data_IF_946774748949
#
_entry.id   IF_946774748949
#
_cell.length_a   1.000
_cell.length_b   1.000
_cell.length_c   1.000
_cell.angle_alpha   90.00
_cell.angle_beta   90.00
_cell.angle_gamma   90.00
#
_symmetry.space_group_name_H-M   'P 1'
#
loop_
_entity.id
_entity.type
_entity.pdbx_description
1 polymer ?
#
# COMPACT_ATOMS: atom_id res chain seq x y z
N UNK A 1 34.16 -23.06 13.04
CA UNK A 1 33.24 -21.82 13.45
C UNK A 1 31.86 -22.43 12.63
N UNK A 2 30.96 -22.79 13.17
CA UNK A 2 29.70 -22.91 12.79
C UNK A 2 29.13 -21.45 11.87
N UNK A 3 29.01 -22.21 10.88
CA UNK A 3 28.67 -21.01 9.77
C UNK A 3 27.04 -20.99 10.45
N UNK A 4 26.55 -20.71 10.66
CA UNK A 4 24.54 -20.56 11.29
C UNK A 4 24.17 -20.30 10.18
N UNK A 5 23.65 -21.31 9.07
CA UNK A 5 22.84 -20.51 7.33
C UNK A 5 21.75 -19.36 7.91
N UNK A 6 22.08 -18.13 7.07
CA UNK A 6 21.63 -17.01 7.42
C UNK A 6 20.10 -17.49 7.22
N UNK A 7 19.13 -16.93 7.69
CA UNK A 7 17.68 -16.51 8.23
C UNK A 7 17.23 -16.12 6.74
N UNK A 8 16.22 -15.81 6.87
CA UNK A 8 15.23 -16.00 5.24
C UNK A 8 14.34 -14.33 5.55
N UNK A 9 14.67 -13.42 4.94
CA UNK A 9 13.46 -12.21 4.57
C UNK A 9 12.38 -13.01 3.91
N UNK A 10 11.42 -13.11 4.38
CA UNK A 10 10.64 -12.80 3.19
C UNK A 10 9.24 -11.34 3.23
N UNK A 11 9.01 -10.55 2.23
CA UNK A 11 8.30 -9.79 1.85
C UNK A 11 6.72 -10.22 1.56
N UNK A 12 5.62 -10.03 2.50
CA UNK A 12 4.19 -10.65 2.65
C UNK A 12 3.75 -9.53 2.14
N UNK A 13 2.92 -9.89 0.90
CA UNK A 13 1.57 -8.60 1.43
C UNK A 13 0.53 -9.61 1.57
N UNK A 14 0.16 -8.61 2.25
CA UNK A 14 -1.45 -9.02 2.89
C UNK A 14 -2.81 -8.68 2.75
N UNK A 15 -3.06 -7.76 1.00
CA UNK A 15 -4.12 -7.73 0.29
C UNK A 15 -4.79 -6.33 0.96
N UNK A 16 -6.03 -5.69 0.31
CA UNK A 16 -6.31 -4.60 0.56
C UNK A 16 -7.34 -4.27 1.56
N UNK A 17 -7.31 -5.25 2.74
CA UNK A 17 -7.82 -4.86 3.93
C UNK A 17 -9.17 -6.16 4.18
N UNK A 18 -9.14 -7.28 3.70
CA UNK A 18 -10.36 -8.51 3.52
C UNK A 18 -9.17 -9.87 3.81
N UNK A 19 -9.02 -10.24 4.88
CA UNK A 19 -8.19 -11.23 4.68
C UNK A 19 -8.58 -12.61 3.89
N UNK A 20 -9.78 -12.92 3.38
CA UNK A 20 -9.90 -13.53 2.12
C UNK A 20 -9.03 -13.59 0.83
N UNK A 21 -9.16 -12.23 1.16
CA UNK A 21 -7.74 -12.18 -0.09
C UNK A 21 -6.45 -11.62 0.08
N UNK A 22 -6.08 -12.57 1.13
CA UNK A 22 -4.69 -13.18 1.60
C UNK A 22 -3.79 -14.31 0.32
N UNK A 23 -3.32 -13.95 -0.15
CA UNK A 23 -2.67 -15.62 -1.23
C UNK A 23 -2.15 -16.83 -0.16
N UNK A 24 -2.86 -18.02 -0.66
CA UNK A 24 -2.12 -19.03 0.24
C UNK A 24 -0.97 -19.16 0.28
N UNK A 25 -0.04 -18.53 -0.52
CA UNK A 25 1.46 -18.85 -0.50
C UNK A 25 2.09 -17.56 0.83
N UNK A 26 1.36 -16.50 0.99
CA UNK A 26 0.79 -15.67 2.33
C UNK A 26 0.85 -16.54 3.24
N UNK A 27 -0.27 -17.15 3.21
CA UNK A 27 -0.66 -17.92 4.55
C UNK A 27 0.00 -18.89 4.94
N UNK A 28 0.86 -19.41 4.05
CA UNK A 28 1.47 -20.31 4.51
C UNK A 28 2.86 -19.74 4.92
N UNK A 29 3.77 -18.63 4.21
CA UNK A 29 4.92 -18.05 4.99
C UNK A 29 4.43 -17.75 6.06
N UNK A 30 3.33 -17.03 6.60
CA UNK A 30 2.97 -16.33 7.78
C UNK A 30 2.84 -17.48 8.74
N UNK A 31 2.67 -18.98 8.53
CA UNK A 31 2.62 -20.11 9.20
C UNK A 31 3.85 -20.72 9.63
N UNK A 32 5.13 -20.52 9.04
CA UNK A 32 6.55 -20.97 8.87
C UNK A 32 7.20 -19.59 9.21
N UNK A 33 6.98 -18.57 9.51
CA UNK A 33 7.62 -17.38 9.91
C UNK A 33 7.99 -17.66 11.84
N UNK A 34 9.24 -16.89 11.83
CA UNK A 34 9.84 -17.15 13.28
C UNK A 34 9.23 -15.73 14.10
N UNK A 35 9.72 -14.49 13.08
CA UNK A 35 9.54 -13.51 13.20
C UNK A 35 8.36 -12.92 11.92
N UNK A 36 7.63 -12.02 12.59
CA UNK A 36 6.44 -11.08 11.73
C UNK A 36 6.66 -9.52 12.40
N UNK A 37 7.22 -9.04 11.32
CA UNK A 37 7.38 -7.50 10.85
C UNK A 37 6.01 -6.56 10.07
N UNK A 38 6.13 -5.47 11.05
CA UNK A 38 4.73 -5.00 10.75
C UNK A 38 5.17 -3.13 10.63
N UNK A 39 4.80 -2.48 9.88
CA UNK A 39 4.93 -1.33 10.25
C UNK A 39 3.40 -0.68 10.87
N UNK A 40 3.85 0.37 11.75
CA UNK A 40 3.02 0.73 12.79
C UNK A 40 2.48 2.48 12.77
N UNK A 41 1.99 2.86 13.23
CA UNK A 41 1.98 4.07 14.15
C UNK A 41 1.98 3.95 15.50
N UNK A 42 2.00 5.32 16.09
CA UNK A 42 2.79 5.30 17.78
C UNK A 42 1.07 4.79 18.43
N UNK A 43 0.93 3.51 18.74
CA UNK A 43 -0.47 3.26 19.84
C UNK A 43 -0.95 2.16 18.74
N UNK A 44 -0.98 2.29 17.65
CA UNK A 44 -1.76 1.17 16.49
C UNK A 44 -0.92 0.11 16.31
N UNK A 45 -1.63 -1.09 16.35
CA UNK A 45 -0.85 -2.10 15.68
C UNK A 45 -0.61 -2.90 14.24
N UNK A 46 -0.76 -1.65 13.44
CA UNK A 46 -1.05 -0.90 11.76
C UNK A 46 -2.02 -2.04 10.78
N UNK A 47 -2.49 -1.81 10.28
CA UNK A 47 -3.57 -2.52 9.29
C UNK A 47 -3.26 -3.91 8.74
N UNK A 48 -1.87 -4.07 7.85
CA UNK A 48 -1.28 -5.26 7.43
C UNK A 48 -1.52 -6.00 8.80
N UNK A 49 -0.72 -6.08 9.85
CA UNK A 49 -0.86 -6.83 11.32
C UNK A 49 -2.84 -7.22 11.54
N UNK A 50 -3.82 -6.62 11.33
CA UNK A 50 -4.98 -6.53 11.71
C UNK A 50 -5.41 -7.51 10.66
N UNK A 51 -4.79 -7.66 9.43
CA UNK A 51 -5.47 -8.42 8.38
C UNK A 51 -5.10 -9.79 8.50
N UNK A 52 -3.42 -10.05 9.15
CA UNK A 52 -3.03 -11.52 8.90
C UNK A 52 -3.82 -11.96 10.70
N UNK A 53 -4.28 -11.82 11.25
CA UNK A 53 -3.99 -11.95 12.91
C UNK A 53 -4.53 -13.24 13.02
N UNK A 54 -5.06 -13.63 12.12
CA UNK A 54 -5.67 -15.37 12.43
C UNK A 54 -4.57 -16.40 11.70
N UNK A 55 -3.96 -15.62 11.41
CA UNK A 55 -3.07 -16.61 10.14
C UNK A 55 -1.29 -16.53 11.40
N UNK A 56 -1.64 -15.86 12.04
CA UNK A 56 -0.12 -16.12 12.99
C UNK A 56 0.07 -17.35 14.07
N UNK A 57 1.21 -17.92 13.93
CA UNK A 57 1.49 -18.26 15.05
C UNK A 57 1.13 -17.97 16.27
N UNK A 58 0.86 -18.86 17.54
CA UNK A 58 1.09 -18.09 18.67
C UNK A 58 2.52 -17.65 19.55
N UNK A 59 3.65 -18.29 18.90
CA UNK A 59 4.75 -18.36 18.98
C UNK A 59 5.82 -17.87 18.61
N UNK A 60 5.04 -17.02 17.55
CA UNK A 60 5.55 -15.82 16.16
C UNK A 60 6.21 -14.71 17.10
N UNK A 61 7.49 -14.19 16.87
CA UNK A 61 8.53 -12.87 17.59
C UNK A 61 7.37 -11.76 16.87
N UNK A 62 6.42 -11.11 17.91
CA UNK A 62 6.47 -10.14 16.61
C UNK A 62 7.05 -8.90 16.65
N UNK A 63 7.49 -8.13 15.88
CA UNK A 63 7.82 -6.59 15.43
C UNK A 63 7.66 -5.46 15.03
N UNK A 64 7.10 -5.02 16.19
CA UNK A 64 7.00 -3.11 15.15
C UNK A 64 7.99 -2.69 15.06
N UNK A 65 7.60 -2.13 13.64
CA UNK A 65 8.39 -0.69 13.18
C UNK A 65 7.29 0.42 13.29
N UNK A 66 7.43 1.05 14.17
CA UNK A 66 6.95 2.13 14.37
C UNK A 66 7.46 3.37 13.99
N UNK A 67 6.79 4.23 13.41
CA UNK A 67 7.08 5.32 12.73
C UNK A 67 7.40 6.64 13.90
N UNK A 68 8.47 7.32 14.01
CA UNK A 68 8.58 8.54 14.92
C UNK A 68 7.14 9.67 14.39
N UNK A 69 6.86 9.80 12.77
CA UNK A 69 6.27 11.04 12.33
C UNK A 69 5.81 10.29 11.16
N UNK A 70 4.16 10.77 11.11
CA UNK A 70 3.46 10.12 9.97
C UNK A 70 3.44 11.62 9.34
N UNK A 71 1.75 11.80 9.67
CA UNK A 71 1.47 13.86 8.99
C UNK A 71 1.32 14.66 9.92
N UNK A 72 1.93 15.06 10.78
CA UNK A 72 1.68 15.80 11.29
C UNK A 72 3.10 16.79 11.25
N UNK A 73 3.86 16.34 10.03
CA UNK A 73 4.89 17.53 9.56
C UNK A 73 4.81 17.09 7.97
N UNK A 74 5.22 18.23 7.29
CA UNK A 74 4.97 18.19 5.99
C UNK A 74 6.36 17.04 5.02
N UNK A 75 6.08 16.09 4.61
CA UNK A 75 6.97 15.46 3.71
C UNK A 75 7.92 16.10 3.37
N UNK A 76 7.66 17.22 2.92
CA UNK A 76 9.22 17.93 1.94
C UNK A 76 9.96 19.17 3.49
N UNK A 77 9.71 19.11 4.24
CA UNK A 77 10.84 19.27 5.77
C UNK A 77 11.65 18.39 5.27
N UNK A 78 12.90 19.34 6.02
CA UNK A 78 14.15 18.69 6.12
C UNK A 78 13.71 17.27 7.75
N UNK A 79 13.13 17.75 8.67
CA UNK A 79 13.46 17.12 9.71
C UNK A 79 12.48 15.63 9.37
N UNK A 80 11.44 15.62 8.74
CA UNK A 80 10.82 14.68 8.25
C UNK A 80 11.59 14.01 7.41
N UNK A 81 12.33 14.64 6.57
CA UNK A 81 13.36 13.73 5.80
C UNK A 81 14.36 12.91 6.40
N UNK A 82 14.85 13.17 7.28
CA UNK A 82 15.84 12.88 8.16
C UNK A 82 15.02 11.83 9.40
N UNK A 83 14.23 12.15 10.01
CA UNK A 83 13.52 11.25 10.46
C UNK A 83 13.06 10.14 10.16
N UNK A 84 12.51 10.07 8.91
CA UNK A 84 11.90 8.84 8.13
C UNK A 84 13.19 7.79 7.47
N UNK A 85 14.33 8.68 7.11
CA UNK A 85 15.53 8.21 6.83
C UNK A 85 16.57 7.27 7.93
N UNK A 86 15.99 7.87 9.16
CA UNK A 86 16.97 7.41 10.42
C UNK A 86 16.08 5.93 10.88
N UNK A 87 14.70 5.57 10.72
CA UNK A 87 13.53 5.11 11.02
C UNK A 87 13.87 3.91 10.11
N UNK A 88 13.92 4.16 8.46
CA UNK A 88 14.40 2.96 8.10
C UNK A 88 15.64 2.07 8.24
N UNK A 89 16.82 2.57 8.67
CA UNK A 89 18.22 2.66 9.10
C UNK A 89 18.04 1.39 9.88
N UNK A 90 16.97 2.44 11.67
CA UNK A 90 16.94 1.38 12.29
C UNK A 90 16.32 0.30 12.31
N UNK A 91 14.98 0.07 11.16
CA UNK A 91 13.92 -0.43 10.94
C UNK A 91 14.81 -2.29 10.10
N UNK A 92 16.28 -1.54 9.68
CA UNK A 92 16.93 -2.65 8.98
C UNK A 92 17.71 -3.58 10.02
N UNK A 93 18.56 -2.63 10.90
CA UNK A 93 18.88 -3.39 11.77
C UNK A 93 18.35 -4.37 12.32
N UNK A 94 17.05 -3.84 13.04
CA UNK A 94 16.21 -4.35 13.95
C UNK A 94 15.91 -5.63 12.94
N UNK A 95 15.53 -5.71 11.58
CA UNK A 95 15.35 -6.67 10.51
C UNK A 95 16.51 -8.31 10.71
N UNK A 96 17.80 -7.18 10.55
CA UNK A 96 18.83 -7.94 9.91
C UNK A 96 19.47 -8.73 11.58
N UNK A 97 19.29 -8.10 12.78
CA UNK A 97 19.67 -9.14 14.11
C UNK A 97 18.55 -10.54 13.78
N UNK A 98 18.20 -10.54 13.35
CA UNK A 98 17.30 -11.81 13.70
C UNK A 98 17.50 -13.08 12.55
N UNK A 99 17.82 -12.14 11.28
CA UNK A 99 17.96 -12.43 10.13
C UNK A 99 19.65 -13.09 10.22
N UNK A 100 20.56 -12.75 11.29
CA UNK A 100 21.67 -12.70 11.36
C UNK A 100 21.92 -14.07 12.12
N UNK A 101 20.41 -14.01 12.77
CA UNK A 101 20.40 -15.53 13.94
C UNK A 101 19.66 -16.76 13.33
N UNK A 102 19.64 -16.36 12.03
CA UNK A 102 18.82 -17.51 11.34
C UNK A 102 17.39 -17.81 11.33
N UNK A 103 17.01 -16.94 11.76
CA UNK A 103 15.55 -16.71 11.68
C UNK A 103 14.94 -16.28 10.12
N UNK A 104 13.47 -16.89 10.03
CA UNK A 104 12.72 -16.57 8.73
C UNK A 104 12.27 -15.08 9.45
N UNK A 105 12.47 -13.84 8.84
CA UNK A 105 11.15 -12.68 8.92
C UNK A 105 10.45 -12.68 8.07
N UNK A 106 9.11 -12.70 8.19
CA UNK A 106 7.92 -12.43 7.58
C UNK A 106 7.96 -10.73 7.78
N UNK A 107 8.07 -9.73 6.55
CA UNK A 107 7.29 -8.48 6.40
C UNK A 107 6.05 -7.95 5.83
N UNK A 108 5.13 -7.69 6.42
CA UNK A 108 3.55 -7.22 6.48
C UNK A 108 4.11 -6.01 5.24
N UNK A 109 2.93 -6.33 4.77
CA UNK A 109 3.04 -5.02 3.70
C UNK A 109 1.89 -4.57 3.46
N UNK A 110 0.64 -3.62 3.45
CA UNK A 110 -0.55 -3.45 2.90
C UNK A 110 -0.73 -3.96 1.24
N UNK A 111 -1.35 -4.90 0.66
CA UNK A 111 -1.70 -4.74 -0.46
C UNK A 111 -0.49 -5.62 -0.89
N UNK A 112 0.56 -5.07 -1.77
CA UNK A 112 1.76 -5.47 -2.50
C UNK A 112 3.30 -4.90 -1.91
N UNK A 113 3.94 -5.72 -1.53
CA UNK A 113 5.09 -4.92 -0.79
C UNK A 113 6.30 -4.47 -1.78
N UNK A 114 5.98 -4.59 -3.19
CA UNK A 114 6.91 -3.80 -4.60
C UNK A 114 6.04 -2.92 -4.97
N UNK A 115 4.75 -2.34 -4.14
CA UNK A 115 3.65 -1.22 -4.52
C UNK A 115 3.59 0.06 -3.38
N UNK A 116 4.22 0.56 -3.64
CA UNK A 116 4.02 1.95 -2.58
C UNK A 116 4.45 1.46 -1.43
N UNK A 117 4.89 0.72 -1.09
CA UNK A 117 5.02 0.14 0.44
C UNK A 117 6.27 0.16 1.00
N UNK A 118 6.23 0.08 2.01
CA UNK A 118 6.95 0.10 2.84
C UNK A 118 8.27 -0.76 2.89
N UNK A 119 7.63 -1.60 2.77
CA UNK A 119 8.65 -2.86 3.16
C UNK A 119 10.18 -2.55 1.64
N UNK A 120 9.43 -1.75 0.96
CA UNK A 120 10.57 -1.59 -0.51
C UNK A 120 12.27 -0.85 0.07
N UNK A 121 11.71 0.00 1.47
CA UNK A 121 13.34 0.37 2.15
C UNK A 121 14.13 -0.84 2.65
N UNK A 122 13.42 -1.94 3.25
CA UNK A 122 13.85 -2.93 3.54
C UNK A 122 14.56 -3.68 2.42
N UNK A 123 14.05 -4.32 1.71
CA UNK A 123 13.85 -4.96 0.40
C UNK A 123 15.45 -4.41 0.22
N UNK A 124 15.73 -3.23 -0.54
CA UNK A 124 16.53 -3.10 -1.04
C UNK A 124 17.77 -2.76 -0.27
N UNK A 125 17.80 -2.59 1.15
CA UNK A 125 19.45 -2.55 1.81
C UNK A 125 19.53 -4.39 2.25
N UNK A 126 18.62 -5.29 2.20
CA UNK A 126 18.91 -6.17 3.23
C UNK A 126 18.70 -7.42 1.57
N UNK A 127 18.15 -7.14 0.71
CA UNK A 127 18.18 -8.56 -0.66
C UNK A 127 19.33 -9.03 -0.89
N UNK A 128 20.55 -8.22 -0.93
CA UNK A 128 21.80 -8.61 -1.17
C UNK A 128 22.61 -9.35 -0.19
N UNK A 129 22.00 -9.20 1.10
CA UNK A 129 22.82 -9.39 1.97
C UNK A 129 22.27 -11.08 2.83
N UNK A 130 20.89 -11.05 2.24
CA UNK A 130 19.64 -12.76 2.93
C UNK A 130 19.11 -13.01 1.98
N UNK A 131 19.29 -14.63 1.75
CA UNK A 131 18.01 -15.01 1.44
C UNK A 131 16.80 -14.85 0.93
N UNK A 132 16.27 -14.19 0.04
CA UNK A 132 14.83 -12.55 0.39
C UNK A 132 13.89 -13.60 -1.04
N UNK A 133 12.71 -12.99 -0.40
CA UNK A 133 11.79 -13.79 -0.96
C UNK A 133 10.51 -12.71 -1.01
N UNK A 134 9.66 -12.27 -2.06
CA UNK A 134 8.69 -11.54 -2.34
C UNK A 134 7.09 -12.06 -2.56
N UNK A 135 6.13 -12.13 -1.86
CA UNK A 135 5.34 -12.72 -2.16
C UNK A 135 4.27 -11.48 -2.29
N UNK A 136 3.53 -11.66 -3.45
CA UNK A 136 2.78 -10.25 -4.31
C UNK A 136 1.85 -10.84 -3.47
N UNK A 137 0.60 -9.20 -3.35
CA UNK A 137 -0.72 -9.63 -2.84
C UNK A 137 -1.38 -8.89 -3.91
N UNK A 138 -3.10 -8.83 -3.52
CA UNK A 138 -4.16 -7.84 -4.24
C UNK A 138 -3.30 -6.63 -3.93
N UNK A 139 -3.41 -5.71 -5.23
CA UNK A 139 -3.30 -4.45 -4.48
C UNK A 139 -4.61 -3.58 -4.18
N UNK A 140 -4.51 -2.49 -3.10
CA UNK A 140 -5.35 -1.74 -2.89
C UNK A 140 -6.73 -1.23 -4.20
N UNK A 141 -6.00 -0.73 -5.35
CA UNK A 141 -6.55 -0.72 -6.22
C UNK A 141 -7.35 -1.21 -7.02
N UNK A 142 -6.92 -2.81 -7.09
CA UNK A 142 -7.49 -4.07 -7.63
C UNK A 142 -8.55 -4.70 -6.14
N UNK A 143 -8.44 -4.10 -5.35
CA UNK A 143 -9.99 -4.25 -4.22
C UNK A 143 -10.66 -3.11 -4.65
N UNK A 144 -10.28 -2.39 -4.98
CA UNK A 144 -10.84 -1.00 -5.01
C UNK A 144 -12.05 -1.14 -6.36
N UNK A 145 -11.57 -1.12 -7.38
CA UNK A 145 -12.38 -1.52 -8.77
C UNK A 145 -13.66 -2.56 -8.54
N UNK A 146 -12.85 -3.70 -7.65
CA UNK A 146 -13.89 -5.16 -7.82
C UNK A 146 -15.23 -4.78 -6.86
N UNK A 147 -14.62 -3.76 -5.51
CA UNK A 147 -15.50 -3.26 -4.51
C UNK A 147 -16.55 -2.40 -5.42
N UNK A 148 -16.15 -1.55 -6.48
CA UNK A 148 -17.01 -0.34 -7.24
C UNK A 148 -17.71 -1.49 -8.03
N UNK A 149 -17.77 -2.56 -8.51
CA UNK A 149 -17.85 -3.31 -9.84
C UNK A 149 -17.34 -2.62 -11.18
N UNK A 150 -16.38 -1.82 -11.03
CA UNK A 150 -15.89 -1.59 -12.14
C UNK A 150 -15.15 -1.97 -13.58
N UNK A 151 -15.65 -2.35 -14.20
CA UNK A 151 -14.38 -2.51 -14.97
C UNK A 151 -13.59 -1.48 -15.44
N UNK A 152 -12.38 -1.53 -15.38
CA UNK A 152 -11.46 -0.43 -15.25
C UNK A 152 -10.88 -0.26 -16.72
N UNK A 153 -10.41 -1.06 -17.28
CA UNK A 153 -9.49 -1.18 -18.90
C UNK A 153 -9.53 -2.25 -19.18
N UNK A 154 -9.90 -2.01 -20.94
CA UNK A 154 -9.50 -3.40 -22.25
C UNK A 154 -8.85 -2.89 -23.39
N UNK A 155 -8.30 -3.77 -23.95
CA UNK A 155 -7.92 -4.05 -25.20
C UNK A 155 -6.60 -3.03 -24.84
N UNK A 156 -6.47 -2.14 -25.98
CA UNK A 156 -5.27 -1.01 -25.69
C UNK A 156 -5.61 0.23 -24.85
N UNK A 157 -6.32 0.16 -24.39
CA UNK A 157 -6.72 1.25 -23.26
C UNK A 157 -5.32 1.49 -22.07
N UNK A 158 -4.77 2.58 -21.81
CA UNK A 158 -3.75 3.05 -20.91
C UNK A 158 -3.93 3.15 -20.07
N UNK A 159 -3.67 2.35 -18.50
CA UNK A 159 -3.80 2.62 -17.33
C UNK A 159 -2.69 3.75 -16.83
N UNK A 160 -3.30 4.44 -15.61
CA UNK A 160 -2.05 5.47 -15.56
C UNK A 160 -2.46 5.70 -13.87
N UNK A 161 -1.79 4.77 -13.59
CA UNK A 161 -1.19 5.25 -11.90
C UNK A 161 -0.76 6.64 -11.22
N UNK A 162 -1.61 7.82 -10.75
CA UNK A 162 -1.67 8.55 -10.33
C UNK A 162 -1.42 8.82 -8.73
N UNK A 163 -0.12 9.67 -8.43
CA UNK A 163 -0.21 10.00 -6.92
C UNK A 163 -0.91 11.08 -6.52
N UNK A 164 -2.17 11.10 -5.78
CA UNK A 164 -3.16 12.49 -5.50
C UNK A 164 -1.92 13.80 -4.95
N UNK A 165 -0.63 13.34 -4.37
CA UNK A 165 0.06 14.48 -3.92
C UNK A 165 0.87 15.23 -5.09
N UNK A 166 0.78 15.09 -6.34
CA UNK A 166 1.66 15.60 -7.31
C UNK A 166 0.76 17.12 -7.12
N UNK A 167 1.63 17.79 -8.19
CA UNK A 167 0.73 19.00 -8.40
C UNK A 167 -0.34 19.48 -9.43
N UNK A 168 -1.63 20.32 -9.08
CA UNK A 168 -2.72 19.69 -10.32
C UNK A 168 -2.52 19.88 -11.65
N UNK A 169 -1.17 20.90 -12.32
CA UNK A 169 -0.65 20.67 -13.51
C UNK A 169 -0.40 19.30 -14.04
N UNK A 170 0.16 18.82 -13.20
CA UNK A 170 0.89 17.23 -13.60
C UNK A 170 -0.27 16.69 -13.49
N UNK A 171 -1.35 16.45 -12.84
CA UNK A 171 -2.54 15.85 -12.56
C UNK A 171 -3.50 15.81 -13.91
N UNK A 172 -3.41 16.97 -14.33
CA UNK A 172 -4.20 17.72 -15.70
C UNK A 172 -3.74 16.88 -16.68
N UNK A 173 -2.53 17.46 -16.53
CA UNK A 173 -1.44 17.03 -17.69
C UNK A 173 -1.65 15.01 -17.93
N UNK A 174 -1.52 14.32 -16.72
CA UNK A 174 -1.10 12.49 -16.95
C UNK A 174 -3.06 12.22 -17.16
N UNK A 175 -3.49 12.96 -16.85
CA UNK A 175 -5.22 12.54 -16.88
C UNK A 175 -5.77 13.08 -18.01
N UNK A 176 -5.06 13.85 -18.77
CA UNK A 176 -5.39 14.34 -20.52
C UNK A 176 -5.15 13.20 -20.90
N UNK A 177 -3.91 12.51 -21.36
CA UNK A 177 -3.44 11.73 -21.73
C UNK A 177 -3.34 10.15 -21.09
N UNK A 178 -4.62 9.40 -21.19
CA UNK A 178 -4.47 8.62 -20.44
C UNK A 178 -6.16 8.07 -20.57
N UNK A 179 -6.48 7.19 -20.97
CA UNK A 179 -8.11 6.13 -21.14
C UNK A 179 -8.56 6.18 -19.42
N UNK A 180 -7.50 5.14 -18.60
CA UNK A 180 -7.96 4.74 -17.31
C UNK A 180 -7.32 5.81 -16.57
N UNK A 181 -7.53 5.84 -15.25
CA UNK A 181 -6.82 6.28 -14.07
C UNK A 181 -7.09 5.32 -13.12
N UNK A 182 -6.03 5.21 -11.99
CA UNK A 182 -6.23 5.25 -10.49
C UNK A 182 -5.24 6.38 -9.99
N UNK A 183 -5.92 6.96 -9.29
CA UNK A 183 -5.34 8.00 -8.16
C UNK A 183 -4.95 7.62 -6.60
N UNK A 184 -3.93 7.38 -6.26
CA UNK A 184 -4.38 7.20 -4.87
C UNK A 184 -3.19 8.27 -4.17
N UNK A 185 -3.31 8.47 -3.05
CA UNK A 185 -2.92 9.30 -1.75
C UNK A 185 -3.86 10.96 -2.05
N UNK A 186 -5.42 9.98 -1.71
CA UNK A 186 -5.90 11.17 -2.09
C UNK A 186 -6.17 11.61 -0.84
N UNK A 187 -6.99 11.58 0.50
CA UNK A 187 -6.57 12.33 1.76
C UNK A 187 -6.68 14.39 1.50
N UNK A 188 -6.34 14.90 1.76
CA UNK A 188 -6.49 16.43 1.80
C UNK A 188 -6.15 16.71 0.23
N UNK A 189 -6.14 16.35 -0.55
CA UNK A 189 -5.76 16.54 -2.17
C UNK A 189 -6.97 16.47 -2.91
N UNK A 190 -8.15 15.68 -2.29
CA UNK A 190 -9.07 15.70 -3.10
C UNK A 190 -9.89 16.67 -3.75
N UNK A 191 -9.83 18.32 -3.24
CA UNK A 191 -10.25 19.09 -3.95
C UNK A 191 -9.66 19.09 -5.59
N UNK A 192 -7.96 19.34 -5.23
CA UNK A 192 -7.09 19.24 -6.32
C UNK A 192 -7.18 18.42 -7.47
N UNK A 193 -7.36 16.78 -7.05
CA UNK A 193 -7.77 15.92 -7.88
C UNK A 193 -9.16 16.05 -8.96
N UNK A 194 -10.40 16.85 -7.66
CA UNK A 194 -11.89 17.40 -8.62
C UNK A 194 -11.67 17.99 -9.73
N UNK A 195 -10.17 19.14 -9.47
CA UNK A 195 -9.97 20.37 -10.59
C UNK A 195 -9.44 19.74 -11.58
N UNK A 196 -8.65 18.95 -11.19
CA UNK A 196 -7.67 18.23 -12.43
C UNK A 196 -8.73 16.97 -13.14
N UNK A 197 -9.83 16.42 -12.32
CA UNK A 197 -10.52 15.55 -13.52
C UNK A 197 -11.77 16.65 -14.43
N UNK A 198 -11.81 17.48 -13.58
CA UNK A 198 -13.23 18.60 -14.12
C UNK A 198 -12.34 19.28 -15.75
N UNK A 199 -10.98 19.85 -15.72
CA UNK A 199 -10.43 20.16 -16.54
C UNK A 199 -10.11 19.11 -17.44
N UNK A 200 -10.36 18.33 -17.11
CA UNK A 200 -9.68 16.76 -18.10
C UNK A 200 -11.11 16.08 -18.63
N UNK A 201 -12.54 16.96 -18.64
CA UNK A 201 -13.78 16.20 -19.12
C UNK A 201 -14.38 14.85 -18.20
N UNK A 202 -13.21 14.11 -17.04
CA UNK A 202 -13.31 12.81 -16.42
C UNK A 202 -13.95 13.01 -15.30
N UNK A 203 -14.65 14.11 -14.65
CA UNK A 203 -15.24 13.68 -13.37
C UNK A 203 -16.31 13.29 -13.14
N UNK A 204 -17.20 13.01 -14.28
CA UNK A 204 -18.57 12.28 -14.61
C UNK A 204 -18.30 11.25 -14.73
N UNK A 205 -16.95 10.32 -14.59
CA UNK A 205 -16.69 9.02 -14.65
C UNK A 205 -16.22 8.72 -13.84
N UNK A 206 -15.69 9.10 -12.91
CA UNK A 206 -14.80 9.13 -11.75
C UNK A 206 -15.66 8.81 -10.63
N UNK A 207 -15.34 7.62 -9.95
CA UNK A 207 -15.54 6.96 -9.20
C UNK A 207 -14.50 7.17 -7.53
N UNK A 208 -15.31 7.26 -6.26
CA UNK A 208 -14.70 7.63 -5.41
C UNK A 208 -14.85 6.27 -4.41
N UNK A 209 -13.65 5.29 -3.88
CA UNK A 209 -13.64 4.11 -3.14
C UNK A 209 -13.06 4.85 -1.84
N UNK A 210 -13.42 4.34 -0.84
CA UNK A 210 -12.80 4.47 0.56
C UNK A 210 -13.07 3.15 1.24
N UNK A 211 -11.72 2.83 2.20
CA UNK A 211 -11.28 1.42 2.58
C UNK A 211 -12.16 0.35 1.57
N UNK A 212 -11.73 0.48 0.60
CA UNK A 212 -11.70 -0.57 -0.52
C UNK A 212 -11.28 -2.05 0.08
N UNK A 213 -12.31 -2.69 -0.01
CA UNK A 213 -12.65 -4.62 0.77
C UNK A 213 -12.72 -4.75 2.81
N UNK A 214 -12.42 -3.57 3.09
CA UNK A 214 -12.66 -3.72 4.26
C UNK A 214 -13.91 -3.47 4.90
N UNK A 215 -14.57 -4.26 5.73
CA UNK A 215 -15.94 -3.75 6.67
C UNK A 215 -16.80 -2.75 6.22
N UNK A 216 -15.69 -1.72 6.53
CA UNK A 216 -16.35 -0.14 6.04
C UNK A 216 -16.13 1.02 5.18
N UNK A 217 -16.20 -0.29 4.16
CA UNK A 217 -16.68 0.29 2.23
C UNK A 217 -17.21 1.34 1.95
N UNK A 218 -16.93 2.42 1.42
CA UNK A 218 -17.62 3.23 0.63
C UNK A 218 -17.32 3.30 -0.99
N UNK A 219 -18.01 3.81 -1.70
CA UNK A 219 -18.14 3.50 -2.81
C UNK A 219 -18.90 4.44 -3.14
N UNK A 220 -19.09 5.18 -4.28
CA UNK A 220 -20.25 6.38 -4.70
C UNK A 220 -19.55 7.18 -6.12
N UNK A 221 -20.20 7.95 -6.69
CA UNK A 221 -19.49 8.55 -8.19
C UNK A 221 -19.23 9.49 -7.39
N UNK A 222 -17.83 10.09 -7.86
CA UNK A 222 -17.34 11.36 -6.98
C UNK A 222 -18.08 12.50 -7.34
N UNK A 223 -18.52 12.85 -8.75
CA UNK A 223 -19.67 14.04 -8.44
C UNK A 223 -20.56 13.88 -7.64
N UNK A 224 -21.23 13.18 -7.11
CA UNK A 224 -21.71 12.99 -6.06
C UNK A 224 -21.60 12.94 -4.18
N UNK A 225 -19.80 13.31 -4.22
CA UNK A 225 -19.71 13.27 -2.69
C UNK A 225 -19.39 14.75 -2.41
N UNK A 226 -20.43 15.16 -2.03
CA UNK A 226 -20.91 16.99 -1.27
C UNK A 226 -19.74 17.40 -0.61
N UNK A 227 -18.82 16.55 0.07
CA UNK A 227 -17.60 17.05 0.51
C UNK A 227 -16.17 16.74 0.51
N UNK A 228 -14.80 17.76 0.83
CA UNK A 228 -13.40 16.66 0.23
C UNK A 228 -13.19 16.26 1.25
N UNK A 229 -13.61 15.50 2.38
CA UNK A 229 -13.02 14.82 3.50
C UNK A 229 -12.73 13.67 2.69
N UNK A 230 -11.43 13.11 2.82
CA UNK A 230 -11.25 11.80 2.21
C UNK A 230 -10.25 10.93 3.87
N UNK A 231 -10.77 10.35 4.10
CA UNK A 231 -9.94 9.15 4.94
C UNK A 231 -8.68 8.57 3.85
N UNK A 232 -7.24 8.23 4.90
CA UNK A 232 -5.96 7.60 4.44
C UNK A 232 -6.30 6.80 2.93
N UNK A 233 -6.99 6.18 3.33
CA UNK A 233 -7.51 4.61 2.62
C UNK A 233 -8.56 5.09 1.47
N UNK A 234 -7.96 5.96 0.74
CA UNK A 234 -9.33 6.20 -0.42
C UNK A 234 -8.59 6.22 -1.91
N UNK A 235 -9.20 6.10 -2.55
CA UNK A 235 -8.74 6.33 -4.24
C UNK A 235 -9.59 6.70 -5.01
N UNK A 236 -9.28 7.03 -5.83
CA UNK A 236 -10.55 7.78 -7.18
C UNK A 236 -10.48 6.81 -8.35
N UNK A 237 -10.60 6.08 -9.05
CA UNK A 237 -11.21 5.41 -10.01
C UNK A 237 -11.50 6.49 -11.31
N UNK A 238 -11.27 6.10 -12.14
CA UNK A 238 -11.39 6.63 -13.66
C UNK A 238 -11.20 5.44 -14.67
N UNK A 239 -12.59 4.70 -15.01
CA UNK A 239 -12.47 3.83 -15.99
C UNK A 239 -12.18 4.17 -17.42
N UNK A 240 -11.54 3.04 -18.09
CA UNK A 240 -11.59 3.54 -19.55
C UNK A 240 -12.43 2.94 -20.40
N UNK A 241 -13.45 2.48 -19.84
CA UNK A 241 -14.92 1.78 -20.66
C UNK A 241 -16.23 2.66 -20.08
N UNK A 242 -16.03 3.51 -21.11
CA UNK A 242 -17.45 4.36 -21.38
C UNK A 242 -18.04 4.68 -22.06
N UNK A 243 -19.19 3.90 -22.50
CA UNK A 243 -20.29 3.33 -23.82
C UNK A 243 -19.61 2.73 -24.80
N UNK A 244 -18.71 1.74 -24.57
CA UNK A 244 -18.34 0.70 -25.62
C UNK A 244 -19.17 -0.35 -24.83
N UNK A 245 -19.38 -1.22 -26.05
CA UNK A 245 -20.18 -2.48 -26.62
C UNK A 245 -19.17 -3.65 -25.94
#
# INVERSE_FOLDING_TARGET
MNMHAKGRLVGVGTGPGDPELLTLKAVRALAEADVVAHFSKRGSNGNARAIVGAHLRPVCIELPLVYPVTTEIDKDHNDYRSAIADFYEESVHKVAEHLEAGRMVAVLSEGDPLFYGSYMHLHVRLADRFPTEVIPGVTAMSGCWSQAGLPIVQGDDVLSVLPGTMSEFELTRRLADTDAAVIMKVGRNLPKIRRALEATGKLARAVYVERGTMANTASMPLADKADDDAPYFSIVLVAGWVGRP
#
